data_IF_704106975685
#
_entry.id   IF_704106975685
#
_cell.length_a   1.000
_cell.length_b   1.000
_cell.length_c   1.000
_cell.angle_alpha   90.00
_cell.angle_beta   90.00
_cell.angle_gamma   90.00
#
_symmetry.space_group_name_H-M   'P 1'
#
loop_
_entity.id
_entity.type
_entity.pdbx_description
1 polymer ?
#
# COMPACT_ATOMS: atom_id res chain seq x y z
N UNK A 1 -8.77 38.76 1.09
CA UNK A 1 -10.27 38.17 0.86
C UNK A 1 -9.85 36.64 0.02
N UNK A 2 -9.99 35.39 1.29
CA UNK A 2 -10.13 34.64 0.57
C UNK A 2 -11.12 33.64 0.69
N UNK A 3 -11.26 33.40 -0.95
CA UNK A 3 -11.96 32.74 -1.33
C UNK A 3 -12.39 31.12 -0.74
N UNK A 4 -12.76 31.12 0.46
CA UNK A 4 -13.09 29.55 0.67
C UNK A 4 -13.94 28.88 -0.11
N UNK A 5 -13.76 28.57 -1.16
CA UNK A 5 -14.69 27.82 -2.05
C UNK A 5 -14.60 26.40 -1.61
N UNK A 6 -16.25 25.99 -0.58
CA UNK A 6 -16.54 25.14 0.33
C UNK A 6 -17.26 24.51 -0.58
N UNK A 7 -16.07 23.91 -1.59
CA UNK A 7 -17.50 22.70 -2.93
C UNK A 7 -18.10 21.35 -1.85
N UNK A 8 -19.26 21.36 -1.65
CA UNK A 8 -18.96 19.89 -0.83
C UNK A 8 -18.92 18.44 -0.92
N UNK A 9 -18.28 17.94 -2.23
CA UNK A 9 -17.13 17.09 -2.71
C UNK A 9 -15.82 17.02 -2.39
N UNK A 10 -15.61 18.96 -1.78
CA UNK A 10 -13.84 18.87 -1.73
C UNK A 10 -13.64 18.39 -0.13
N UNK A 11 -14.23 18.18 0.94
CA UNK A 11 -13.91 17.81 2.35
C UNK A 11 -13.43 16.01 2.08
N UNK A 12 -14.63 15.44 0.83
CA UNK A 12 -14.20 13.84 0.89
C UNK A 12 -12.59 14.02 0.26
N UNK A 13 -12.68 14.54 -0.39
CA UNK A 13 -11.38 13.99 -1.08
C UNK A 13 -10.20 14.89 -0.15
N UNK A 14 -10.36 15.54 0.39
CA UNK A 14 -9.29 16.13 1.45
C UNK A 14 -9.19 15.13 2.76
N UNK A 15 -10.10 14.89 3.56
CA UNK A 15 -10.46 13.38 3.97
C UNK A 15 -9.62 12.31 3.83
N UNK A 16 -9.88 11.87 2.59
CA UNK A 16 -9.39 10.65 1.80
C UNK A 16 -7.83 11.06 1.54
N UNK A 17 -7.52 12.37 1.22
CA UNK A 17 -5.38 12.78 0.88
C UNK A 17 -5.00 12.77 2.38
N UNK A 18 -5.56 13.50 3.08
CA UNK A 18 -4.77 13.18 4.13
C UNK A 18 -4.79 11.66 5.04
N UNK A 19 -5.96 10.67 4.80
CA UNK A 19 -5.48 9.47 5.72
C UNK A 19 -4.68 8.88 4.29
N UNK A 20 -4.79 9.14 3.21
CA UNK A 20 -4.23 7.88 2.28
C UNK A 20 -2.72 8.44 2.30
N UNK A 21 -2.35 9.74 2.54
CA UNK A 21 -1.11 10.36 2.06
C UNK A 21 -0.27 9.94 3.45
N UNK A 22 -0.94 10.11 4.32
CA UNK A 22 -0.16 9.88 6.17
C UNK A 22 0.07 8.14 5.88
N UNK A 23 -1.35 7.19 5.90
CA UNK A 23 -1.01 6.08 5.92
C UNK A 23 0.30 5.43 4.77
N UNK A 24 0.68 6.20 3.39
CA UNK A 24 1.40 5.73 2.57
C UNK A 24 2.81 5.98 3.09
N UNK A 25 2.67 7.49 3.43
CA UNK A 25 3.96 8.43 4.67
C UNK A 25 4.48 7.00 5.48
N UNK A 26 3.85 6.62 6.35
CA UNK A 26 4.12 5.79 7.36
C UNK A 26 4.68 4.12 6.86
N UNK A 27 3.53 4.02 5.79
CA UNK A 27 4.28 2.61 5.47
C UNK A 27 5.59 2.36 4.35
N UNK A 28 5.42 3.36 3.77
CA UNK A 28 6.88 3.85 2.74
C UNK A 28 8.21 4.17 4.15
N UNK A 29 8.22 4.83 4.93
CA UNK A 29 8.92 4.95 5.94
C UNK A 29 9.14 3.90 6.78
N UNK A 30 8.35 2.76 6.93
CA UNK A 30 8.38 1.66 7.75
C UNK A 30 9.41 0.52 7.18
N UNK A 31 8.69 0.19 5.81
CA UNK A 31 9.63 -0.41 4.80
C UNK A 31 10.95 0.17 4.92
N UNK A 32 11.43 1.39 4.30
CA UNK A 32 12.66 1.75 4.17
C UNK A 32 13.29 1.45 5.45
N UNK A 33 12.95 1.83 6.11
CA UNK A 33 13.51 1.40 7.70
C UNK A 33 13.89 -0.17 8.03
N UNK A 34 13.32 -0.78 8.04
CA UNK A 34 13.42 -2.24 7.82
C UNK A 34 14.23 -3.05 6.84
N UNK A 35 14.29 -2.26 5.83
CA UNK A 35 14.73 -2.89 4.50
C UNK A 35 16.66 -2.51 4.97
N UNK A 36 17.06 -0.76 5.02
CA UNK A 36 17.78 -0.22 5.84
C UNK A 36 18.28 -1.22 6.83
N UNK A 37 17.48 -1.66 8.33
CA UNK A 37 18.29 -2.44 9.24
C UNK A 37 18.56 -3.74 8.54
N UNK A 38 17.61 -4.55 7.86
CA UNK A 38 18.20 -5.54 7.69
C UNK A 38 19.26 -5.81 6.26
N UNK A 39 19.66 -5.11 5.36
CA UNK A 39 20.80 -4.44 4.91
C UNK A 39 21.96 -4.36 5.73
N UNK A 40 21.98 -3.68 7.02
CA UNK A 40 22.81 -3.22 7.84
C UNK A 40 23.37 -4.47 8.50
N UNK A 41 22.10 -5.33 9.16
CA UNK A 41 22.19 -6.73 9.62
C UNK A 41 22.89 -7.70 8.87
N UNK A 42 22.86 -7.63 7.60
CA UNK A 42 22.93 -8.84 6.67
C UNK A 42 24.62 -7.94 6.37
N UNK A 43 25.20 -7.15 6.09
CA UNK A 43 26.56 -6.64 5.60
C UNK A 43 27.55 -7.08 6.69
N UNK A 44 26.96 -6.18 8.38
CA UNK A 44 27.52 -6.18 9.40
C UNK A 44 27.99 -7.48 10.01
N UNK A 45 26.90 -8.65 10.16
CA UNK A 45 26.91 -9.60 10.87
C UNK A 45 27.11 -11.13 9.99
N UNK A 46 28.26 -11.29 9.41
CA UNK A 46 28.68 -12.68 8.74
C UNK A 46 28.29 -13.86 9.49
N UNK A 47 28.40 -13.57 10.64
CA UNK A 47 28.22 -15.31 11.88
C UNK A 47 26.99 -15.55 11.47
N UNK A 48 25.94 -14.83 11.25
CA UNK A 48 24.67 -15.20 10.88
C UNK A 48 24.47 -16.00 9.21
N UNK A 49 25.11 -16.29 8.42
CA UNK A 49 25.36 -16.80 7.22
C UNK A 49 24.82 -18.04 7.48
N UNK A 50 24.90 -18.72 8.36
CA UNK A 50 24.24 -20.31 8.78
C UNK A 50 22.21 -20.18 8.64
N UNK A 51 22.55 -19.00 9.23
CA UNK A 51 20.41 -18.69 9.54
C UNK A 51 20.28 -17.53 8.21
N UNK A 52 21.05 -17.20 7.06
CA UNK A 52 20.47 -16.15 6.02
C UNK A 52 19.24 -16.85 5.33
N UNK A 53 18.72 -17.72 5.53
CA UNK A 53 17.89 -18.12 4.51
C UNK A 53 16.61 -17.65 5.70
N UNK A 54 16.31 -18.19 7.14
CA UNK A 54 15.98 -17.62 8.09
C UNK A 54 15.17 -16.78 8.04
N UNK A 55 16.41 -15.73 8.78
CA UNK A 55 16.48 -14.44 8.29
C UNK A 55 15.93 -13.39 7.18
N UNK A 56 15.99 -14.15 6.20
CA UNK A 56 15.91 -13.51 5.34
C UNK A 56 13.99 -13.73 4.75
N UNK A 57 13.52 -14.63 5.47
CA UNK A 57 12.24 -15.05 5.33
C UNK A 57 11.45 -14.45 6.15
N UNK A 58 12.24 -14.41 7.53
CA UNK A 58 11.28 -13.13 8.59
C UNK A 58 11.20 -11.48 7.90
N UNK A 59 12.45 -11.33 7.52
CA UNK A 59 12.52 -9.91 6.86
C UNK A 59 11.43 -9.96 5.82
N UNK A 60 11.51 -11.15 4.68
CA UNK A 60 10.68 -11.37 4.14
C UNK A 60 8.94 -10.89 4.04
N UNK A 61 8.94 -11.52 5.28
CA UNK A 61 7.47 -11.46 6.35
C UNK A 61 7.13 -10.71 6.85
N UNK A 62 7.86 -10.11 7.52
CA UNK A 62 7.62 -8.70 7.92
C UNK A 62 7.35 -7.46 6.74
N UNK A 63 8.05 -7.61 5.37
CA UNK A 63 7.78 -6.68 4.38
C UNK A 63 6.62 -6.80 3.76
N UNK A 64 6.48 -8.08 3.95
CA UNK A 64 5.21 -8.32 2.93
C UNK A 64 4.14 -7.95 3.89
N UNK A 65 4.13 -7.70 5.24
CA UNK A 65 3.01 -7.10 6.40
C UNK A 65 2.91 -5.79 6.69
N UNK A 66 3.56 -5.13 6.37
CA UNK A 66 3.87 -3.87 6.50
C UNK A 66 3.59 -3.31 4.81
N UNK A 67 3.82 -3.94 3.72
CA UNK A 67 3.07 -3.66 2.30
C UNK A 67 1.70 -3.97 2.24
N UNK A 68 0.94 -4.58 3.03
CA UNK A 68 -0.29 -5.17 2.89
C UNK A 68 -0.81 -4.44 4.03
N UNK A 69 -0.45 -3.12 4.89
CA UNK A 69 -1.43 -2.29 5.71
C UNK A 69 -1.64 -1.16 5.08
N UNK A 70 -1.43 -0.64 3.49
CA UNK A 70 -2.49 0.35 3.47
C UNK A 70 -3.63 -0.88 2.13
N UNK A 71 -3.49 -1.90 1.99
CA UNK A 71 -4.50 -2.95 0.91
C UNK A 71 -5.57 -3.31 2.07
N UNK A 72 -5.10 -3.79 3.17
CA UNK A 72 -6.41 -4.10 4.93
C UNK A 72 -7.28 -2.84 4.91
N UNK A 73 -6.29 -1.48 5.19
CA UNK A 73 -6.73 -0.32 5.80
C UNK A 73 -7.91 0.26 4.48
N UNK A 74 -7.48 0.36 3.32
CA UNK A 74 -8.54 0.55 1.93
C UNK A 74 -9.00 0.09 1.47
N UNK A 75 -9.45 -1.54 1.45
CA UNK A 75 -9.86 -2.40 0.61
C UNK A 75 -11.02 -2.05 0.10
N UNK A 76 -12.20 -1.10 1.20
CA UNK A 76 -13.10 -0.44 0.61
C UNK A 76 -13.41 0.89 -0.01
N UNK A 77 -12.00 1.83 -0.18
CA UNK A 77 -11.58 2.82 -1.11
C UNK A 77 -10.75 2.35 -1.98
N UNK A 78 -11.15 2.46 -3.07
CA UNK A 78 -9.43 1.73 -4.34
C UNK A 78 -9.10 2.74 -4.43
N UNK A 79 -9.36 3.91 -4.54
CA UNK A 79 -8.57 5.18 -4.88
C UNK A 79 -7.23 5.44 -3.75
N UNK A 80 -8.11 5.34 -2.25
CA UNK A 80 -7.15 5.60 -1.82
C UNK A 80 -6.04 4.52 -1.20
N UNK A 81 -6.35 3.46 -1.67
CA UNK A 81 -5.45 2.37 -1.65
C UNK A 81 -4.45 2.54 -2.82
N UNK A 82 -4.64 3.26 -3.89
CA UNK A 82 -4.06 3.44 -4.96
C UNK A 82 -2.86 4.39 -4.15
N UNK A 83 -3.57 5.79 -4.32
CA UNK A 83 -3.00 7.10 -3.59
C UNK A 83 -1.92 6.30 -2.62
N UNK A 84 -2.24 5.88 -1.04
CA UNK A 84 -1.43 5.32 -0.13
C UNK A 84 -0.36 4.38 -0.30
N UNK A 85 -0.67 3.22 -1.25
CA UNK A 85 0.24 2.47 -1.76
C UNK A 85 1.38 2.73 -3.08
N UNK A 86 0.78 3.74 -3.92
CA UNK A 86 2.16 4.20 -4.65
C UNK A 86 2.73 5.72 -3.85
N UNK A 87 2.20 6.12 -2.62
CA UNK A 87 3.25 6.97 -2.00
C UNK A 87 3.83 6.00 -1.46
N UNK A 88 3.63 5.48 -0.46
CA UNK A 88 4.75 4.54 0.17
C UNK A 88 5.51 3.90 -0.62
N UNK A 89 5.61 3.23 -2.04
CA UNK A 89 6.31 2.68 -2.52
C UNK A 89 7.03 3.76 -3.57
N UNK A 90 7.01 4.40 -3.38
CA UNK A 90 7.84 5.87 -4.01
C UNK A 90 8.65 6.61 -2.94
N UNK A 91 8.41 6.21 -1.75
CA UNK A 91 9.37 6.64 -0.78
C UNK A 91 10.44 5.54 -0.92
N UNK A 92 9.95 4.09 -0.67
CA UNK A 92 10.89 3.00 -0.43
C UNK A 92 11.63 2.98 -1.91
N UNK A 93 11.40 3.13 -3.06
CA UNK A 93 11.93 2.86 -4.08
C UNK A 93 13.30 4.27 -3.99
N UNK A 94 12.78 5.18 -3.50
CA UNK A 94 13.74 6.83 -3.30
C UNK A 94 14.94 6.11 -2.67
N UNK A 95 14.79 5.72 -1.07
CA UNK A 95 15.68 5.24 -0.52
C UNK A 95 15.99 3.87 -0.76
N UNK A 96 15.51 3.13 -1.68
CA UNK A 96 16.19 1.92 -2.02
C UNK A 96 17.52 2.34 -3.31
N UNK A 97 17.68 3.07 -4.09
CA UNK A 97 17.83 4.00 -4.71
C UNK A 97 19.29 4.58 -4.47
N UNK A 98 19.07 5.04 -2.82
CA UNK A 98 20.44 5.93 -2.34
C UNK A 98 20.81 4.66 -1.65
N UNK A 99 20.34 3.59 -1.09
CA UNK A 99 20.81 2.51 -0.69
C UNK A 99 21.73 1.17 -1.89
N UNK A 100 21.26 1.68 -2.96
CA UNK A 100 22.19 1.19 -4.19
C UNK A 100 23.29 1.71 -4.62
N UNK A 101 23.21 3.91 -4.14
CA UNK A 101 24.11 3.84 -4.27
C UNK A 101 25.83 3.98 -3.38
N UNK A 102 25.32 3.54 -2.03
CA UNK A 102 25.94 3.49 -0.80
C UNK A 102 26.58 1.69 -1.03
N UNK A 103 25.62 0.40 -1.73
CA UNK A 103 26.15 -0.74 -1.85
C UNK A 103 26.23 -1.22 -3.08
N UNK A 104 27.21 -1.04 -4.04
CA UNK A 104 27.17 -1.77 -5.27
C UNK A 104 26.84 -2.36 -5.68
N UNK A 105 27.37 -3.31 -4.65
CA UNK A 105 26.80 -5.33 -5.17
C UNK A 105 25.18 -5.02 -5.18
N UNK A 106 24.22 -4.67 -4.45
CA UNK A 106 22.90 -4.48 -4.80
C UNK A 106 22.73 -3.49 -6.08
N UNK A 107 23.31 -3.00 -6.47
CA UNK A 107 22.64 -2.85 -7.77
C UNK A 107 23.42 -3.45 -9.32
N UNK A 108 24.12 -4.80 -8.63
CA UNK A 108 24.92 -5.25 -9.82
C UNK A 108 24.49 -6.95 -9.56
N UNK A 109 23.77 -7.21 -8.08
CA UNK A 109 23.08 -8.20 -7.92
C UNK A 109 21.42 -8.19 -7.56
N UNK A 110 21.01 -7.25 -7.18
CA UNK A 110 19.66 -7.08 -7.04
C UNK A 110 18.86 -6.16 -8.62
N UNK A 111 17.71 -6.40 -8.91
CA UNK A 111 16.93 -5.52 -9.76
C UNK A 111 17.25 -4.01 -9.69
N UNK A 112 17.03 -3.09 -10.87
CA UNK A 112 17.49 -1.42 -11.02
C UNK A 112 16.34 -1.41 -10.31
N UNK A 113 16.49 0.30 -9.50
CA UNK A 113 15.24 0.75 -8.67
C UNK A 113 14.13 1.14 -9.51
N UNK A 114 14.38 1.29 -10.90
CA UNK A 114 13.16 1.95 -11.71
C UNK A 114 12.32 0.16 -11.82
N UNK A 115 13.17 -1.15 -11.99
CA UNK A 115 12.77 -1.71 -11.85
C UNK A 115 11.58 -2.54 -10.85
N UNK A 116 12.36 -2.12 -9.49
CA UNK A 116 11.92 -2.18 -8.30
C UNK A 116 10.20 -1.11 -8.13
N UNK A 117 10.64 0.00 -8.30
CA UNK A 117 9.34 0.80 -8.95
C UNK A 117 7.74 0.12 -9.67
N UNK A 118 8.44 -0.05 -10.49
CA UNK A 118 7.45 -0.98 -11.69
C UNK A 118 6.91 -2.07 -10.83
N UNK A 119 7.69 -2.67 -10.38
CA UNK A 119 6.86 -4.17 -9.53
C UNK A 119 6.09 -3.51 -8.56
N UNK A 120 6.18 -2.73 -8.27
CA UNK A 120 5.13 -2.51 -6.80
C UNK A 120 3.96 -1.79 -7.42
N UNK A 121 4.15 -0.32 -8.31
CA UNK A 121 3.40 -0.56 -9.34
C UNK A 121 2.48 -1.05 -9.65
N UNK A 122 3.08 -1.95 -10.36
CA UNK A 122 1.97 -3.18 -10.81
C UNK A 122 1.29 -4.19 -9.86
N UNK A 123 2.07 -4.22 -8.64
CA UNK A 123 1.77 -5.23 -7.32
C UNK A 123 -0.12 -4.39 -7.29
N UNK A 124 0.61 -3.17 -6.80
CA UNK A 124 -0.22 -2.48 -6.04
C UNK A 124 -1.78 -2.23 -7.36
N UNK A 125 -1.60 -1.91 -8.34
CA UNK A 125 -2.34 -1.46 -9.37
C UNK A 125 -3.92 -3.23 -9.68
N UNK A 126 -3.01 -3.83 -9.73
CA UNK A 126 -3.56 -6.06 -9.35
C UNK A 126 -4.61 -5.60 -8.39
N UNK A 127 -4.00 -5.00 -6.88
CA UNK A 127 -4.72 -5.02 -5.66
C UNK A 127 -5.61 -4.44 -5.57
N UNK A 128 -5.30 -2.57 -6.00
CA UNK A 128 -6.46 -2.17 -6.05
C UNK A 128 -8.02 -2.57 -7.34
N UNK A 129 -7.60 -3.33 -8.63
CA UNK A 129 -8.19 -3.35 -9.58
C UNK A 129 -9.33 -4.44 -8.81
N UNK A 130 -8.72 -5.87 -8.21
CA UNK A 130 -9.38 -6.67 -6.98
C UNK A 130 -10.11 -6.08 -6.08
N UNK A 131 -9.65 -4.58 -5.36
CA UNK A 131 -10.39 -4.27 -4.44
C UNK A 131 -11.28 -3.72 -4.82
N UNK A 132 -11.80 -2.95 -6.21
CA UNK A 132 -12.62 -2.07 -7.17
C UNK A 132 -13.20 -3.14 -7.47
N UNK A 133 -13.36 -4.54 -7.63
CA UNK A 133 -14.41 -5.44 -8.19
C UNK A 133 -14.90 -5.73 -7.30
N UNK A 134 -14.63 -6.06 -5.87
CA UNK A 134 -14.89 -6.22 -4.93
C UNK A 134 -16.43 -5.41 -4.03
N UNK A 135 -15.72 -3.90 -4.36
CA UNK A 135 -16.94 -2.57 -4.00
C UNK A 135 -18.36 -2.78 -5.23
N UNK A 136 -17.75 -3.09 -6.11
CA UNK A 136 -18.81 -3.35 -7.18
C UNK A 136 -19.97 -4.41 -6.71
N UNK A 137 -19.31 -6.28 -6.59
CA UNK A 137 -20.17 -6.76 -5.80
C UNK A 137 -21.09 -6.39 -4.82
N UNK A 138 -19.86 -5.69 -3.73
CA UNK A 138 -20.77 -5.49 -2.71
C UNK A 138 -21.98 -4.75 -2.80
N UNK A 139 -22.25 -3.43 -3.19
CA UNK A 139 -22.92 -2.42 -4.14
C UNK A 139 -24.02 -3.04 -5.05
N UNK A 140 -23.77 -4.17 -5.36
CA UNK A 140 -24.96 -4.42 -6.42
C UNK A 140 -25.60 -5.61 -5.48
N UNK A 141 -24.97 -6.61 -4.27
CA UNK A 141 -25.89 -7.44 -2.94
C UNK A 141 -25.98 -6.03 -2.58
N UNK A 142 -26.20 -4.96 -2.07
CA UNK A 142 -26.91 -4.18 -1.54
C UNK A 142 -28.14 -3.63 -2.37
N UNK A 143 -27.86 -3.44 -3.45
CA UNK A 143 -28.60 -2.93 -4.41
C UNK A 143 -30.04 -3.77 -4.93
N UNK A 144 -29.40 -5.42 -4.82
CA UNK A 144 -30.32 -6.07 -4.60
C UNK A 144 -31.95 -6.91 -3.64
N UNK A 145 -31.09 -6.15 -2.52
CA UNK A 145 -32.30 -5.91 -1.17
C UNK A 145 -33.54 -5.35 -0.92
N UNK A 146 -33.30 -4.29 -1.83
CA UNK A 146 -34.67 -3.24 -1.43
C UNK A 146 -36.20 -3.69 -1.54
N UNK A 147 -36.25 -5.16 -2.30
CA UNK A 147 -37.45 -5.64 -3.02
C UNK A 147 -38.48 -6.21 -1.72
N UNK A 148 -37.79 -6.57 -1.16
CA UNK A 148 -38.82 -8.04 -0.53
C UNK A 148 -39.31 -7.37 1.06
N UNK A 149 -39.72 -6.32 1.42
CA UNK A 149 -40.20 -5.72 2.32
C UNK A 149 -41.27 -4.86 2.41
N UNK A 150 -42.36 -4.47 0.84
CA UNK A 150 -42.98 -3.61 0.38
C UNK A 150 -43.99 -3.82 -0.41
N UNK A 151 -44.48 -5.33 0.14
CA UNK A 151 -45.61 -5.99 -0.13
C UNK A 151 -46.94 -6.82 0.67
N UNK A 152 -46.96 -6.52 2.11
CA UNK A 152 -47.70 -6.88 3.23
C UNK A 152 -47.88 -5.67 3.74
N UNK A 153 -48.60 -4.62 3.63
CA UNK A 153 -49.13 -3.52 4.07
C UNK A 153 -50.09 -2.68 3.66
N UNK A 154 -50.64 -3.62 2.66
CA UNK A 154 -52.37 -2.93 2.07
C UNK A 154 -52.98 -4.50 1.98
N UNK A 155 -53.21 -4.67 3.54
CA UNK A 155 -55.02 -5.07 3.54
C UNK A 155 -55.51 -5.32 5.07
N UNK A 156 -56.16 -3.94 5.16
CA UNK A 156 -57.05 -3.66 6.44
C UNK A 156 -57.32 -2.21 5.79
#
# INVERSE_FOLDING_TARGET
>A
MQLRTNLPGSRGLEFLHNAAIRTGVYTGICLSLVFTAWLVIANQVPFLERFAFERNVAAAGVFVFLAAVPVFRFLRWPGNLLASSLIGWMIFTLVYRVLCLIYHQLSSGLRSPFQVFVVGVMTYMIFTTLSWIGTIIQRARAADIPHSKQGRADTR
#
